data_IF_838972529980
#
_entry.id   IF_838972529980
#
_cell.length_a   1.000
_cell.length_b   1.000
_cell.length_c   1.000
_cell.angle_alpha   90.00
_cell.angle_beta   90.00
_cell.angle_gamma   90.00
#
_symmetry.space_group_name_H-M   'P 1'
#
loop_
_entity.id
_entity.type
_entity.pdbx_description
1 polymer ?
#
# COMPACT_ATOMS: atom_id res chain seq x y z
N UNK A 1 12.15 -38.80 -21.59
CA UNK A 1 12.13 -37.68 -21.82
C UNK A 1 11.37 -36.62 -21.10
N UNK A 2 11.89 -35.93 -19.63
CA UNK A 2 10.82 -35.46 -18.34
C UNK A 2 11.74 -34.21 -18.31
N UNK A 3 10.94 -33.21 -18.30
CA UNK A 3 11.09 -31.85 -17.77
C UNK A 3 11.93 -31.28 -16.61
N UNK A 4 13.48 -30.97 -16.44
CA UNK A 4 13.88 -30.71 -15.00
C UNK A 4 13.91 -29.14 -15.11
N UNK A 5 12.64 -28.93 -14.22
CA UNK A 5 12.90 -26.98 -14.03
C UNK A 5 12.19 -27.44 -12.85
N UNK A 6 12.50 -28.23 -11.34
CA UNK A 6 12.50 -27.84 -10.06
C UNK A 6 13.45 -27.78 -9.65
N UNK A 7 13.52 -26.78 -8.97
CA UNK A 7 14.50 -25.72 -8.45
C UNK A 7 14.39 -26.78 -6.71
N UNK A 8 15.44 -26.83 -5.85
CA UNK A 8 14.81 -28.15 -4.61
C UNK A 8 15.08 -26.94 -3.96
N UNK A 9 14.35 -26.95 -2.67
CA UNK A 9 14.59 -26.13 -1.51
C UNK A 9 15.83 -26.00 -0.48
N UNK A 10 16.70 -25.56 -1.02
CA UNK A 10 17.82 -25.80 -0.06
C UNK A 10 17.99 -24.86 1.14
N UNK A 11 17.72 -25.59 2.08
CA UNK A 11 18.32 -25.11 3.38
C UNK A 11 19.82 -24.13 3.46
N UNK A 12 19.64 -22.66 3.18
CA UNK A 12 20.92 -22.20 3.77
C UNK A 12 21.13 -22.12 5.00
N UNK A 13 21.15 -22.88 5.93
CA UNK A 13 22.02 -22.53 7.34
C UNK A 13 22.46 -21.64 7.85
N UNK A 14 21.90 -20.58 7.81
CA UNK A 14 23.01 -18.70 8.00
C UNK A 14 22.37 -18.89 9.88
N UNK A 15 23.79 -19.30 10.42
CA UNK A 15 23.51 -19.55 12.02
C UNK A 15 24.59 -17.57 11.85
N UNK A 16 23.69 -16.79 11.64
CA UNK A 16 23.55 -15.66 12.16
C UNK A 16 23.38 -15.04 13.60
N UNK A 17 23.48 -14.97 14.76
CA UNK A 17 22.37 -14.71 15.95
C UNK A 17 21.88 -13.48 15.91
N UNK A 18 20.69 -13.21 15.85
CA UNK A 18 19.55 -12.58 15.59
C UNK A 18 19.42 -11.89 14.26
N UNK A 19 19.03 -12.27 13.43
CA UNK A 19 18.06 -11.20 12.18
C UNK A 19 16.65 -10.79 12.63
N UNK A 20 17.17 -9.64 13.34
CA UNK A 20 15.46 -8.96 13.48
C UNK A 20 14.58 -9.37 12.46
N UNK A 21 12.72 -10.22 12.39
CA UNK A 21 12.04 -10.27 11.56
C UNK A 21 11.12 -9.99 11.91
N UNK A 22 10.64 -8.52 10.82
CA UNK A 22 9.96 -7.47 11.09
C UNK A 22 8.48 -8.17 10.50
N UNK A 23 7.38 -8.52 11.07
CA UNK A 23 6.10 -8.92 10.52
C UNK A 23 4.93 -7.96 10.21
N UNK A 24 4.97 -7.51 9.25
CA UNK A 24 4.21 -6.39 8.62
C UNK A 24 2.83 -6.49 8.05
N UNK A 25 2.17 -6.49 8.72
CA UNK A 25 0.01 -6.81 8.02
C UNK A 25 -0.16 -5.61 7.42
N UNK A 26 -0.36 -5.86 5.89
CA UNK A 26 -1.30 -4.92 5.22
C UNK A 26 -2.80 -5.02 4.94
N UNK A 27 -3.24 -3.86 4.91
CA UNK A 27 -4.41 -3.77 4.60
C UNK A 27 -5.02 -2.32 3.74
N UNK A 28 -5.86 -2.48 2.57
CA UNK A 28 -6.17 -1.88 2.32
C UNK A 28 -7.70 -1.40 1.85
N UNK A 29 -8.16 -0.63 1.36
CA UNK A 29 -9.81 -0.07 0.82
C UNK A 29 -10.87 -0.81 1.81
N UNK A 30 -10.56 -0.42 3.20
CA UNK A 30 -11.60 -0.75 3.96
C UNK A 30 -13.09 -0.23 3.87
N UNK A 31 -13.04 0.75 3.61
CA UNK A 31 -14.20 0.95 3.22
C UNK A 31 -15.24 1.38 4.66
N UNK A 32 -16.31 1.27 4.50
CA UNK A 32 -17.27 0.72 5.78
C UNK A 32 -16.82 -0.22 6.28
N UNK A 33 -15.99 -1.47 6.34
CA UNK A 33 -15.86 -2.55 7.03
C UNK A 33 -14.93 -2.48 7.66
N UNK A 34 -14.63 -1.00 7.90
CA UNK A 34 -13.05 -0.92 9.12
C UNK A 34 -13.84 -1.28 10.78
N UNK A 35 -14.64 -1.17 10.82
CA UNK A 35 -15.53 -1.42 11.88
C UNK A 35 -16.04 -3.06 12.23
N UNK A 36 -15.74 -3.97 11.40
CA UNK A 36 -16.17 -4.80 11.39
C UNK A 36 -14.29 -5.95 11.63
N UNK A 37 -13.31 -4.96 11.09
CA UNK A 37 -11.93 -5.48 11.45
C UNK A 37 -11.90 -5.89 13.07
N UNK A 38 -11.51 -6.78 13.55
CA UNK A 38 -11.28 -7.44 15.29
C UNK A 38 -9.80 -7.44 15.19
N UNK A 39 -9.09 -7.27 16.24
CA UNK A 39 -8.14 -7.36 16.97
C UNK A 39 -7.46 -9.26 16.98
N UNK A 40 -6.82 -9.91 17.19
CA UNK A 40 -6.25 -11.34 17.04
C UNK A 40 -6.94 -11.81 18.23
N UNK A 41 -7.90 -13.02 18.69
CA UNK A 41 -8.52 -13.63 19.21
C UNK A 41 -6.79 -13.95 20.48
N UNK A 42 -7.21 -13.30 21.50
CA UNK A 42 -6.17 -13.57 23.11
C UNK A 42 -6.82 -15.21 23.01
N UNK A 43 -5.93 -15.92 22.79
CA UNK A 43 -5.56 -17.20 23.07
C UNK A 43 -5.65 -17.13 24.41
N UNK A 44 -6.67 -17.80 25.49
CA UNK A 44 -6.69 -18.05 26.79
C UNK A 44 -5.79 -19.28 27.30
N UNK A 45 -4.39 -18.70 27.24
CA UNK A 45 -3.36 -19.76 27.93
C UNK A 45 -2.38 -18.76 28.36
N UNK A 46 -2.62 -18.85 29.71
CA UNK A 46 -1.63 -17.94 30.72
C UNK A 46 -0.28 -17.11 30.59
N UNK A 47 -0.75 -15.98 29.70
CA UNK A 47 0.86 -15.03 29.19
C UNK A 47 0.02 -14.01 30.04
N UNK A 48 0.87 -14.06 31.65
CA UNK A 48 1.33 -12.27 32.65
C UNK A 48 0.68 -11.74 32.06
N UNK A 49 0.13 -10.26 32.32
CA UNK A 49 0.13 -9.47 32.48
C UNK A 49 0.92 -8.67 31.97
N UNK A 50 1.32 -7.90 30.41
CA UNK A 50 2.10 -6.59 30.50
C UNK A 50 1.32 -5.70 30.82
N UNK A 51 1.68 -4.75 32.06
CA UNK A 51 1.43 -3.74 32.05
C UNK A 51 2.16 -2.61 30.87
N UNK A 52 1.28 -2.27 30.21
CA UNK A 52 1.85 -1.32 29.08
C UNK A 52 2.50 0.22 29.84
N UNK A 53 3.38 0.14 30.66
CA UNK A 53 4.15 1.71 30.86
C UNK A 53 4.96 1.73 29.56
N UNK A 54 3.60 3.29 29.07
CA UNK A 54 4.22 3.95 28.05
C UNK A 54 5.86 4.08 28.19
N UNK A 55 6.82 4.21 27.66
CA UNK A 55 8.05 4.54 27.48
C UNK A 55 7.91 5.98 26.25
N UNK A 56 8.51 6.85 27.36
CA UNK A 56 8.69 8.36 27.14
C UNK A 56 9.50 8.34 26.30
N UNK A 57 9.13 8.94 25.00
CA UNK A 57 9.85 9.92 23.80
C UNK A 57 11.03 8.93 23.97
N UNK A 58 11.04 8.72 22.36
CA UNK A 58 12.37 8.21 21.56
C UNK A 58 12.20 8.55 20.33
N UNK A 59 12.83 8.85 19.74
CA UNK A 59 13.04 10.17 18.59
C UNK A 59 12.62 9.41 17.05
N UNK A 60 11.54 9.22 16.46
CA UNK A 60 11.33 9.05 15.21
C UNK A 60 12.34 10.53 14.54
N UNK A 61 13.28 9.94 13.45
CA UNK A 61 13.78 10.94 12.63
C UNK A 61 12.51 11.14 11.43
N UNK A 62 11.72 12.20 11.78
CA UNK A 62 11.41 12.55 10.30
C UNK A 62 13.06 13.16 9.36
N UNK A 63 13.13 12.59 8.01
CA UNK A 63 13.71 13.50 7.18
C UNK A 63 13.39 14.68 7.27
N UNK A 64 14.11 15.93 7.65
CA UNK A 64 14.13 17.38 7.44
C UNK A 64 14.04 17.98 6.18
N UNK A 65 14.77 17.38 5.12
CA UNK A 65 15.21 17.73 3.87
C UNK A 65 14.43 17.81 2.94
N UNK A 66 13.02 18.39 2.44
CA UNK A 66 12.30 19.00 1.40
C UNK A 66 12.20 20.53 1.51
N UNK A 67 13.08 21.50 1.56
CA UNK A 67 12.81 22.57 0.86
C UNK A 67 14.13 23.28 0.30
N UNK A 68 13.65 23.03 -1.24
CA UNK A 68 13.64 24.46 -2.51
C UNK A 68 15.42 24.65 -2.70
N UNK A 69 15.80 24.61 -3.81
CA UNK A 69 16.18 25.57 -4.50
C UNK A 69 15.89 25.33 -6.02
N UNK A 70 15.45 26.38 -7.28
CA UNK A 70 15.46 26.17 -8.30
C UNK A 70 16.83 27.10 -8.83
N UNK A 71 17.73 26.25 -9.45
CA UNK A 71 18.33 27.23 -10.57
C UNK A 71 19.32 26.03 -11.08
N UNK A 72 19.20 26.52 -12.52
CA UNK A 72 19.69 25.69 -13.83
C UNK A 72 21.42 25.38 -13.56
N UNK A 73 21.53 24.47 -14.37
CA UNK A 73 22.91 23.81 -15.25
C UNK A 73 23.15 22.61 -15.15
N UNK A 74 23.41 22.27 -16.72
CA UNK A 74 23.50 21.14 -16.89
C UNK A 74 25.29 20.37 -16.54
N UNK A 75 25.49 19.20 -15.90
CA UNK A 75 26.31 18.52 -15.97
C UNK A 75 25.91 16.97 -15.34
N UNK A 76 25.74 16.19 -16.21
CA UNK A 76 25.36 14.90 -15.64
C UNK A 76 27.15 13.93 -15.43
N UNK A 77 27.66 14.11 -14.00
CA UNK A 77 28.59 13.30 -13.52
C UNK A 77 27.64 11.95 -13.26
N UNK A 78 28.00 10.77 -13.87
CA UNK A 78 27.84 9.81 -13.23
C UNK A 78 28.51 9.91 -11.63
N UNK A 79 27.60 9.10 -10.79
CA UNK A 79 28.20 8.67 -9.76
C UNK A 79 27.82 7.48 -9.56
N UNK A 80 28.62 6.40 -8.82
CA UNK A 80 28.75 5.08 -8.82
C UNK A 80 27.73 4.74 -7.96
N UNK A 81 27.34 3.00 -8.43
CA UNK A 81 26.43 2.34 -7.73
C UNK A 81 26.61 1.98 -6.14
N UNK A 82 26.72 2.96 -5.71
CA UNK A 82 26.86 2.39 -3.90
C UNK A 82 25.60 1.15 -4.03
N UNK A 83 25.78 -0.03 -4.20
CA UNK A 83 24.85 -1.18 -3.89
C UNK A 83 24.11 -1.21 -2.69
N UNK A 84 23.17 -0.40 -2.29
CA UNK A 84 22.44 -0.75 -0.83
C UNK A 84 22.07 -2.20 -1.36
N UNK A 85 22.15 -2.98 -0.24
CA UNK A 85 21.26 -4.08 -0.16
C UNK A 85 19.77 -3.30 0.54
N UNK A 86 19.19 -3.73 -0.36
CA UNK A 86 17.69 -4.00 0.44
C UNK A 86 17.48 -5.61 1.09
N UNK A 87 16.66 -5.24 2.17
CA UNK A 87 16.25 -7.14 2.80
C UNK A 87 15.40 -7.74 2.10
N UNK A 88 14.77 -8.61 2.05
CA UNK A 88 14.15 -9.57 1.46
C UNK A 88 12.83 -9.66 2.51
N UNK A 89 11.66 -9.56 1.82
CA UNK A 89 10.36 -9.97 2.39
C UNK A 89 9.94 -11.33 1.67
N UNK A 90 9.43 -12.08 2.67
CA UNK A 90 8.65 -13.24 2.64
C UNK A 90 7.46 -13.44 3.02
N UNK A 91 6.08 -13.59 1.83
CA UNK A 91 4.81 -13.86 2.05
C UNK A 91 4.68 -14.76 3.36
N UNK A 92 4.18 -14.81 4.28
CA UNK A 92 3.90 -15.42 5.00
C UNK A 92 2.52 -16.24 4.45
N UNK A 93 3.01 -17.43 4.02
CA UNK A 93 1.83 -18.50 3.83
C UNK A 93 0.84 -19.04 4.97
N UNK A 94 0.02 -18.44 5.50
CA UNK A 94 -1.17 -18.76 5.89
C UNK A 94 -1.90 -19.84 5.35
N UNK A 95 -1.31 -21.02 5.45
CA UNK A 95 -1.59 -22.20 5.12
C UNK A 95 -2.68 -23.16 6.07
N UNK A 96 -4.24 -22.31 5.63
CA UNK A 96 -5.46 -22.88 5.82
C UNK A 96 -5.94 -23.41 7.34
N UNK A 97 -5.15 -22.02 8.23
CA UNK A 97 -6.00 -22.15 9.70
C UNK A 97 -6.72 -21.03 9.66
N UNK A 98 -8.15 -21.51 9.40
CA UNK A 98 -9.81 -20.71 10.03
C UNK A 98 -9.61 -19.19 10.80
N UNK A 99 -8.87 -18.57 10.38
CA UNK A 99 -8.80 -17.09 10.59
C UNK A 99 -10.02 -16.38 10.13
N UNK A 100 -11.04 -15.81 11.12
CA UNK A 100 -12.40 -15.04 10.86
C UNK A 100 -11.58 -14.49 9.71
N UNK A 101 -12.52 -14.11 8.64
CA UNK A 101 -12.59 -13.14 7.34
C UNK A 101 -11.89 -11.73 8.24
N UNK A 102 -12.65 -11.75 9.13
CA UNK A 102 -12.55 -10.30 10.16
C UNK A 102 -11.51 -9.96 11.19
N UNK A 103 -10.55 -10.91 11.13
CA UNK A 103 -9.35 -10.97 11.89
C UNK A 103 -8.28 -10.56 11.30
N UNK A 104 -7.62 -9.42 12.22
CA UNK A 104 -6.09 -8.86 11.34
C UNK A 104 -4.86 -9.87 12.74
N UNK A 105 -4.43 -10.32 11.83
CA UNK A 105 -3.34 -11.22 12.48
C UNK A 105 -2.28 -9.97 13.26
N UNK A 106 -1.50 -10.97 14.08
CA UNK A 106 -0.70 -10.47 15.04
C UNK A 106 0.87 -9.95 14.34
N UNK A 107 1.05 -8.81 14.32
CA UNK A 107 2.98 -8.26 13.76
C UNK A 107 3.04 -6.93 14.33
N UNK A 108 4.19 -6.93 13.94
CA UNK A 108 5.20 -5.70 13.91
C UNK A 108 4.99 -4.39 13.87
N UNK A 109 4.11 -4.49 12.49
CA UNK A 109 3.78 -3.41 11.62
C UNK A 109 2.37 -3.43 11.20
N UNK A 110 1.48 -2.53 11.08
CA UNK A 110 0.52 -2.50 11.10
C UNK A 110 0.44 -1.42 9.67
N UNK A 111 -0.16 -1.60 7.87
CA UNK A 111 -0.11 -0.73 7.02
C UNK A 111 -1.43 -0.73 6.93
N UNK A 112 -1.68 1.01 6.08
CA UNK A 112 -3.19 0.76 5.46
C UNK A 112 -3.01 1.55 4.78
N UNK A 113 -3.05 1.04 3.06
CA UNK A 113 -3.20 1.78 1.99
C UNK A 113 -3.84 3.05 1.56
N UNK A 114 -4.43 3.27 2.47
CA UNK A 114 -5.75 4.22 2.02
C UNK A 114 -7.04 3.45 1.83
N UNK A 115 -7.90 4.57 1.04
CA UNK A 115 -9.46 4.00 1.10
C UNK A 115 -10.16 3.50 2.72
N UNK A 116 -9.83 4.38 3.70
CA UNK A 116 -10.27 3.55 4.94
C UNK A 116 -11.64 4.24 5.24
N UNK A 117 -12.04 4.92 4.93
CA UNK A 117 -13.53 5.60 4.89
C UNK A 117 -14.22 5.83 3.43
N UNK A 118 -15.60 5.06 2.56
CA UNK A 118 -16.17 5.38 1.95
C UNK A 118 -18.05 5.78 2.50
N UNK A 119 -18.18 6.34 2.89
CA UNK A 119 -19.96 6.82 3.36
C UNK A 119 -20.71 7.05 2.50
N UNK A 120 -21.25 5.27 2.66
CA UNK A 120 -22.40 5.33 1.62
C UNK A 120 -24.06 6.10 1.99
N UNK A 121 -23.80 6.49 2.88
CA UNK A 121 -24.44 7.51 3.17
C UNK A 121 -24.70 8.80 2.79
N UNK A 122 -23.01 9.25 2.60
CA UNK A 122 -23.65 10.31 1.43
C UNK A 122 -24.16 10.33 0.11
N UNK A 123 -25.35 9.68 -0.11
CA UNK A 123 -26.18 9.81 -1.02
C UNK A 123 -26.82 11.03 -0.98
N UNK A 124 -26.45 12.04 -0.41
CA UNK A 124 -26.69 13.40 -0.68
C UNK A 124 -25.77 14.40 -1.33
N UNK A 125 -25.64 15.46 -1.98
CA UNK A 125 -24.76 16.69 -2.24
C UNK A 125 -23.54 16.94 -1.64
N UNK A 126 -23.45 16.49 -0.23
CA UNK A 126 -22.58 16.95 0.27
C UNK A 126 -22.04 15.43 1.31
N UNK A 127 -20.82 15.44 0.71
CA UNK A 127 -19.81 14.35 1.46
C UNK A 127 -19.34 14.69 2.75
N UNK A 128 -19.90 13.70 3.80
CA UNK A 128 -18.79 13.76 5.27
C UNK A 128 -17.07 14.14 4.59
N UNK A 129 -16.87 15.53 4.34
CA UNK A 129 -15.80 15.72 3.93
C UNK A 129 -15.23 16.22 5.75
N UNK A 130 -15.64 15.73 6.80
CA UNK A 130 -15.44 16.25 7.96
C UNK A 130 -14.08 15.69 8.56
N UNK A 131 -12.79 16.52 8.15
CA UNK A 131 -11.56 16.03 8.42
C UNK A 131 -11.96 15.04 10.08
N UNK A 132 -12.46 16.00 11.00
CA UNK A 132 -12.35 15.54 12.77
C UNK A 132 -13.23 14.11 13.11
N UNK A 133 -14.42 14.36 11.93
CA UNK A 133 -14.88 13.03 12.31
C UNK A 133 -14.02 11.38 11.60
N UNK A 134 -13.15 12.01 10.44
CA UNK A 134 -12.86 11.21 9.67
C UNK A 134 -11.93 10.53 10.25
N UNK A 135 -10.50 11.05 11.62
CA UNK A 135 -9.52 11.04 11.75
C UNK A 135 -9.95 10.58 13.20
N UNK A 136 -10.98 10.54 13.74
CA UNK A 136 -11.51 9.92 14.83
C UNK A 136 -11.79 8.82 14.51
N UNK A 137 -12.40 8.39 13.58
CA UNK A 137 -12.50 7.25 13.38
C UNK A 137 -11.53 6.09 12.56
N UNK A 138 -10.28 6.74 12.28
CA UNK A 138 -9.18 6.72 12.44
C UNK A 138 -8.36 6.20 13.36
N UNK A 139 -8.50 6.97 14.28
CA UNK A 139 -7.92 6.74 15.87
C UNK A 139 -8.40 5.44 16.35
N UNK A 140 -9.70 5.64 16.29
CA UNK A 140 -10.82 4.60 17.26
C UNK A 140 -10.13 3.15 16.65
N UNK A 141 -10.04 3.22 15.35
CA UNK A 141 -9.63 2.01 14.72
C UNK A 141 -8.38 1.53 14.85
N UNK A 142 -7.46 1.89 14.69
CA UNK A 142 -5.53 1.99 15.14
C UNK A 142 -5.39 2.00 16.62
N UNK A 143 -6.25 2.19 17.28
CA UNK A 143 -5.87 1.93 18.90
C UNK A 143 -6.69 0.25 19.14
N UNK A 144 -7.51 -0.28 18.25
CA UNK A 144 -7.98 -1.89 18.38
C UNK A 144 -6.99 -2.49 18.59
N UNK A 145 -5.76 -2.41 17.69
CA UNK A 145 -4.78 -3.17 17.13
C UNK A 145 -3.16 -3.38 18.06
N UNK A 146 -3.19 -4.16 18.40
CA UNK A 146 -1.92 -4.18 19.07
C UNK A 146 -0.02 -4.19 18.44
N UNK A 147 -0.53 -3.76 17.58
CA UNK A 147 0.87 -3.61 16.28
C UNK A 147 1.65 -2.54 16.87
N UNK A 148 2.94 -2.41 17.24
CA UNK A 148 4.08 -1.65 17.69
C UNK A 148 3.75 -0.16 16.60
N UNK A 149 4.21 -0.74 15.27
CA UNK A 149 3.72 0.87 14.59
C UNK A 149 2.63 0.76 13.94
N UNK A 150 2.23 1.53 13.44
CA UNK A 150 0.65 1.65 12.63
C UNK A 150 0.89 2.57 11.50
N UNK A 151 0.70 2.29 9.95
CA UNK A 151 1.37 3.17 8.92
C UNK A 151 -0.08 3.47 8.52
N UNK A 152 -0.11 4.66 8.21
CA UNK A 152 -1.49 5.17 7.11
C UNK A 152 -1.23 5.76 5.95
N UNK A 153 -1.62 5.49 4.77
CA UNK A 153 -1.36 6.48 3.72
C UNK A 153 -2.84 6.62 3.09
N UNK A 154 -3.29 8.11 2.76
CA UNK A 154 -4.64 8.20 2.29
C UNK A 154 -4.76 7.26 0.83
N UNK A 155 -5.63 7.30 0.01
CA UNK A 155 -6.54 7.14 -0.82
C UNK A 155 -7.43 8.13 -1.57
N UNK A 156 -8.48 8.10 -2.48
CA UNK A 156 -8.85 8.76 -3.06
C UNK A 156 -10.31 8.99 -2.22
N UNK A 157 -10.40 8.11 -1.21
CA UNK A 157 -11.70 8.89 -0.55
C UNK A 157 -11.32 9.90 0.65
N UNK A 158 -9.92 9.90 1.28
CA UNK A 158 -9.49 10.78 1.91
C UNK A 158 -9.80 12.26 1.58
N UNK A 159 -10.26 12.94 0.44
CA UNK A 159 -10.15 14.19 0.46
C UNK A 159 -10.09 15.37 1.24
N UNK A 160 -10.75 14.67 2.52
CA UNK A 160 -10.69 15.79 3.82
C UNK A 160 -9.40 15.65 4.44
N UNK A 161 -8.30 15.12 3.53
CA UNK A 161 -6.66 15.19 4.48
C UNK A 161 -6.17 15.88 3.10
N UNK A 162 -6.59 15.57 1.82
CA UNK A 162 -6.36 16.77 0.74
C UNK A 162 -6.11 18.11 1.18
N UNK A 163 -4.63 19.46 1.06
CA UNK A 163 -4.19 20.23 0.70
C UNK A 163 -4.36 20.53 2.70
N UNK A 164 -4.05 19.50 3.22
CA UNK A 164 -3.35 19.92 4.60
C UNK A 164 -2.10 19.55 4.77
N UNK A 165 -1.65 20.61 5.66
CA UNK A 165 -0.15 20.25 5.77
C UNK A 165 -0.42 18.33 6.69
N UNK A 166 0.88 17.80 6.36
CA UNK A 166 1.11 16.62 7.46
C UNK A 166 1.19 16.75 8.75
N UNK A 167 1.84 18.14 9.30
CA UNK A 167 2.03 18.08 10.70
C UNK A 167 0.18 18.11 11.24
N UNK A 168 0.06 18.94 10.80
CA UNK A 168 -1.97 19.44 10.82
C UNK A 168 -2.87 18.09 10.81
N UNK A 169 -2.49 16.60 9.75
CA UNK A 169 -3.30 15.68 10.17
C UNK A 169 -2.74 14.63 11.62
N UNK A 170 -0.93 14.78 11.27
CA UNK A 170 -0.54 14.03 12.70
C UNK A 170 -1.06 14.50 13.81
N UNK A 171 -1.32 15.47 14.10
CA UNK A 171 -1.43 16.16 15.23
C UNK A 171 -3.10 15.59 15.76
N UNK A 172 -3.69 15.28 15.06
CA UNK A 172 -4.96 14.82 15.19
C UNK A 172 -5.24 12.96 15.13
N UNK A 173 -4.08 12.56 14.40
CA UNK A 173 -4.10 11.24 14.04
C UNK A 173 -3.05 10.73 14.49
N UNK A 174 -3.48 10.11 16.10
CA UNK A 174 -2.11 10.14 17.16
C UNK A 174 -2.44 8.77 17.25
N UNK A 175 -2.80 8.10 17.14
CA UNK A 175 -3.18 6.31 16.62
C UNK A 175 -2.03 5.49 15.61
N UNK A 176 -1.58 6.56 14.59
CA UNK A 176 -0.85 5.98 13.49
C UNK A 176 -0.17 6.83 12.83
N UNK A 177 1.14 6.60 12.53
CA UNK A 177 1.74 7.44 11.58
C UNK A 177 1.37 7.84 10.37
N UNK A 178 0.99 9.19 10.13
CA UNK A 178 0.59 9.38 8.15
C UNK A 178 1.81 9.65 7.80
N UNK A 179 1.95 9.16 6.46
CA UNK A 179 2.50 9.20 5.64
C UNK A 179 2.12 9.64 4.81
N UNK A 180 2.63 11.42 4.19
CA UNK A 180 2.24 12.25 3.02
C UNK A 180 3.78 12.74 1.78
N UNK A 181 3.99 11.81 1.12
CA UNK A 181 5.33 12.06 0.05
C UNK A 181 6.67 12.04 1.51
N UNK A 182 6.48 11.16 2.85
CA UNK A 182 7.24 11.19 3.50
C UNK A 182 7.35 9.82 4.09
N UNK A 183 9.05 10.01 4.69
CA UNK A 183 9.68 8.13 4.93
C UNK A 183 9.12 8.42 7.29
N UNK A 184 10.25 7.07 7.05
CA UNK A 184 9.81 6.49 8.22
C UNK A 184 10.98 5.13 8.72
N UNK A 185 11.55 5.25 9.52
CA UNK A 185 12.17 4.39 9.65
C UNK A 185 11.96 3.32 10.49
N UNK A 186 12.19 2.15 10.96
CA UNK A 186 11.44 1.34 11.53
C UNK A 186 12.32 -0.25 12.01
N UNK A 187 13.18 -0.27 12.73
CA UNK A 187 13.80 -1.85 12.73
C UNK A 187 14.59 -1.83 11.86
N UNK A 188 15.40 -0.40 11.24
CA UNK A 188 16.45 -0.08 9.73
C UNK A 188 15.42 -0.22 8.65
N UNK A 189 14.46 -0.52 8.52
CA UNK A 189 13.27 -0.63 7.27
C UNK A 189 12.76 0.78 6.92
N UNK A 190 13.05 0.87 5.95
CA UNK A 190 12.87 2.68 5.19
C UNK A 190 11.23 2.41 4.42
N UNK A 191 10.25 3.18 4.93
CA UNK A 191 9.60 2.91 4.98
C UNK A 191 9.32 4.50 4.29
N UNK A 192 8.37 4.34 3.00
CA UNK A 192 7.72 5.78 2.25
C UNK A 192 6.28 5.50 1.76
N UNK A 193 5.93 6.65 2.19
CA UNK A 193 4.61 6.67 1.95
C UNK A 193 3.69 8.22 1.35
N UNK A 194 3.38 7.59 0.37
CA UNK A 194 2.37 8.74 -0.88
C UNK A 194 1.12 8.26 -1.23
N UNK A 195 -0.05 9.44 -1.53
CA UNK A 195 -1.18 8.65 -1.57
C UNK A 195 -1.80 8.73 -3.03
N UNK A 196 -1.27 9.89 -3.88
CA UNK A 196 -1.48 9.78 -5.31
C UNK A 196 -1.90 9.21 -5.89
N UNK A 197 -3.03 9.57 -6.74
CA UNK A 197 -3.68 8.40 -7.87
C UNK A 197 -3.65 9.14 -8.95
N UNK A 198 -4.04 8.81 -10.34
CA UNK A 198 -4.09 9.14 -11.51
C UNK A 198 -5.62 9.08 -11.61
N UNK A 199 -5.33 10.99 -12.40
CA UNK A 199 -7.02 11.31 -12.17
C UNK A 199 -7.94 10.58 -13.53
N UNK A 200 -9.31 10.48 -12.86
CA UNK A 200 -9.72 9.53 -14.10
C UNK A 200 -10.80 10.57 -14.44
N UNK A 201 -11.76 11.11 -15.44
CA UNK A 201 -12.84 11.83 -15.51
C UNK A 201 -14.07 11.20 -15.30
N UNK A 202 -13.97 9.97 -15.09
CA UNK A 202 -15.16 9.26 -14.77
C UNK A 202 -15.38 8.70 -13.22
N UNK A 203 -14.43 9.23 -12.33
CA UNK A 203 -14.19 8.73 -10.92
C UNK A 203 -15.37 9.67 -10.06
N UNK A 204 -15.93 9.10 -9.48
CA UNK A 204 -16.77 9.65 -7.52
C UNK A 204 -15.91 10.34 -6.75
N UNK A 205 -14.33 9.86 -6.61
CA UNK A 205 -13.97 9.83 -6.05
C UNK A 205 -12.95 11.58 -5.77
N UNK A 206 -12.59 11.90 -5.03
CA UNK A 206 -12.02 13.37 -5.37
C UNK A 206 -10.29 13.32 -4.17
N UNK A 207 -10.52 12.53 -3.77
CA UNK A 207 -8.60 13.12 -2.78
C UNK A 207 -7.45 12.07 -3.80
N UNK A 208 -6.32 13.45 -3.72
CA UNK A 208 -5.23 12.81 -4.20
C UNK A 208 -5.31 12.53 -5.68
N UNK A 209 -6.31 13.09 -6.24
CA UNK A 209 -6.23 12.99 -7.90
C UNK A 209 -5.21 13.59 -8.61
N UNK A 210 -4.32 13.19 -9.33
CA UNK A 210 -3.15 13.92 -10.30
C UNK A 210 -3.02 13.50 -11.59
N UNK A 211 -2.91 14.92 -12.69
CA UNK A 211 -2.83 14.48 -14.02
C UNK A 211 -1.09 13.58 -13.99
N UNK A 212 -1.29 13.04 -15.09
CA UNK A 212 -0.28 12.30 -15.87
C UNK A 212 1.14 12.95 -15.44
N UNK A 213 1.08 14.41 -15.83
CA UNK A 213 2.43 15.06 -15.40
C UNK A 213 2.87 15.48 -14.18
N UNK A 214 1.83 15.78 -13.25
CA UNK A 214 1.68 16.19 -11.66
C UNK A 214 2.03 14.79 -11.11
N UNK A 215 1.14 13.96 -11.25
CA UNK A 215 1.71 12.93 -10.55
C UNK A 215 2.95 12.07 -10.78
N UNK A 216 3.78 12.22 -11.96
CA UNK A 216 5.04 12.11 -11.97
C UNK A 216 6.17 12.96 -11.23
N UNK A 217 5.75 13.92 -10.60
CA UNK A 217 6.84 14.55 -9.84
C UNK A 217 6.61 14.28 -8.90
N UNK A 218 5.65 13.43 -8.02
CA UNK A 218 5.83 12.82 -6.80
C UNK A 218 6.35 11.76 -6.99
N UNK A 219 6.32 11.09 -7.77
CA UNK A 219 7.24 9.63 -7.72
C UNK A 219 8.97 9.52 -8.30
N UNK A 220 9.47 10.91 -8.56
CA UNK A 220 10.44 11.51 -8.78
C UNK A 220 11.04 11.67 -7.63
N UNK A 221 10.03 11.66 -6.59
CA UNK A 221 10.39 12.18 -5.26
C UNK A 221 10.83 11.11 -4.35
N UNK A 222 10.32 9.87 -4.50
CA UNK A 222 10.72 8.67 -3.81
C UNK A 222 11.70 8.46 -3.78
N UNK A 223 12.64 8.56 -2.56
CA UNK A 223 14.03 8.33 -2.26
C UNK A 223 14.45 6.81 -2.85
N UNK A 224 15.37 6.77 -3.42
CA UNK A 224 16.11 5.05 -4.20
C UNK A 224 15.96 4.43 -2.76
N UNK A 225 16.72 4.79 -2.21
CA UNK A 225 16.79 4.01 -0.65
C UNK A 225 15.31 3.18 -0.30
N UNK A 226 14.29 3.22 -0.59
CA UNK A 226 13.16 2.95 -0.07
C UNK A 226 12.75 1.33 -0.14
N UNK A 227 13.06 0.65 1.03
CA UNK A 227 12.49 -1.11 1.34
C UNK A 227 11.33 -1.40 1.07
N UNK A 228 10.34 -0.46 1.55
CA UNK A 228 8.81 -0.70 1.43
C UNK A 228 8.00 0.53 1.20
N UNK A 229 7.58 0.92 -0.09
CA UNK A 229 7.30 1.47 -0.68
C UNK A 229 5.51 1.65 -0.51
N UNK A 230 4.97 2.46 0.04
CA UNK A 230 3.38 2.57 0.41
C UNK A 230 2.83 3.47 -0.54
N UNK A 231 1.84 3.19 -1.57
CA UNK A 231 0.83 4.01 -2.70
C UNK A 231 -0.31 3.65 -2.20
N UNK A 232 -1.30 4.14 -2.38
CA UNK A 232 -3.21 4.12 -2.56
C UNK A 232 -2.80 3.28 -4.13
N UNK A 233 -2.55 4.07 -5.19
CA UNK A 233 -2.50 3.30 -6.28
C UNK A 233 -1.50 2.25 -6.78
N UNK A 234 -1.78 1.53 -7.61
CA UNK A 234 -1.21 0.47 -7.99
C UNK A 234 -0.43 1.22 -9.56
N UNK A 235 0.89 0.10 -9.24
CA UNK A 235 1.68 0.00 -10.62
C UNK A 235 0.95 -0.20 -12.16
N UNK A 236 1.10 0.38 -12.77
CA UNK A 236 0.37 0.00 -14.30
C UNK A 236 1.00 -1.52 -14.48
N UNK A 237 0.04 -2.32 -15.09
CA UNK A 237 0.33 -3.61 -15.23
C UNK A 237 0.55 -4.74 -13.90
N UNK A 238 0.31 -4.53 -12.93
CA UNK A 238 0.73 -5.42 -12.00
C UNK A 238 -0.42 -5.37 -10.87
N UNK A 239 -1.03 -6.29 -10.20
CA UNK A 239 -2.95 -5.96 -9.76
C UNK A 239 -3.75 -4.92 -9.98
N UNK A 240 -3.36 -4.51 -11.22
CA UNK A 240 -4.13 -3.10 -11.17
C UNK A 240 -5.33 -3.49 -12.11
N UNK A 241 -5.76 -4.89 -13.20
CA UNK A 241 -6.58 -5.07 -13.66
C UNK A 241 -8.03 -4.74 -13.48
N UNK A 242 -8.70 -3.94 -13.28
CA UNK A 242 -10.17 -3.78 -13.11
C UNK A 242 -11.08 -3.54 -14.01
N UNK A 243 -12.59 -3.99 -13.27
CA UNK A 243 -13.75 -3.92 -14.89
C UNK A 243 -13.69 -2.17 -15.11
N UNK A 244 -13.81 -1.92 -16.68
CA UNK A 244 -14.38 -0.96 -16.86
C UNK A 244 -14.92 0.06 -16.25
N UNK A 245 -15.14 1.30 -16.15
CA UNK A 245 -16.26 2.18 -15.73
C UNK A 245 -17.27 2.03 -16.26
N UNK A 246 -17.33 1.81 -17.42
CA UNK A 246 -18.84 1.58 -18.49
C UNK A 246 -19.46 0.42 -18.05
N UNK A 247 -18.64 -0.53 -17.73
CA UNK A 247 -19.59 -1.82 -17.20
C UNK A 247 -19.88 -1.98 -15.66
N UNK A 248 -19.66 -0.95 -14.87
CA UNK A 248 -19.54 -0.64 -13.53
C UNK A 248 -21.46 0.25 -13.67
N UNK A 249 -21.32 1.53 -14.64
CA UNK A 249 -22.40 1.85 -14.67
C UNK A 249 -23.81 1.82 -15.52
N UNK A 250 -23.46 0.75 -16.19
CA UNK A 250 -24.88 0.22 -17.21
C UNK A 250 -24.44 -1.61 -17.28
N UNK A 251 -24.78 -2.14 -16.27
CA UNK A 251 -24.51 -3.84 -16.42
C UNK A 251 -25.16 -4.35 -18.07
N UNK A 252 -24.38 -4.91 -18.76
CA UNK A 252 -24.93 -5.48 -19.64
C UNK A 252 -23.87 -4.45 -20.63
N UNK A 253 -24.22 -3.24 -20.55
CA UNK A 253 -23.39 -2.48 -21.52
C UNK A 253 -21.94 -2.65 -22.53
N UNK A 254 -21.10 -2.90 -20.97
CA UNK A 254 -19.75 -3.39 -21.17
C UNK A 254 -19.70 -4.84 -21.97
N UNK A 255 -20.94 -5.91 -22.20
CA UNK A 255 -21.13 -7.36 -22.43
C UNK A 255 -21.14 -7.02 -23.75
N UNK A 256 -22.44 -6.29 -23.92
CA UNK A 256 -22.47 -6.10 -25.03
C UNK A 256 -21.63 -5.72 -26.45
N UNK A 257 -20.66 -4.40 -25.90
CA UNK A 257 -19.79 -4.08 -26.31
C UNK A 257 -18.35 -4.49 -26.81
N UNK A 258 -18.12 -5.66 -25.46
CA UNK A 258 -17.33 -6.58 -25.36
C UNK A 258 -17.51 -7.76 -26.35
N UNK A 259 -18.82 -8.09 -26.98
CA UNK A 259 -19.62 -8.89 -28.13
C UNK A 259 -19.11 -8.40 -29.40
N UNK A 260 -19.23 -6.91 -29.88
CA UNK A 260 -19.30 -6.47 -30.83
C UNK A 260 -17.81 -5.39 -31.57
N UNK A 261 -17.00 -5.37 -30.78
CA UNK A 261 -15.77 -4.33 -30.43
C UNK A 261 -14.82 -5.66 -30.87
N UNK A 262 -13.89 -5.71 -31.56
CA UNK A 262 -12.42 -6.91 -32.17
C UNK A 262 -11.86 -6.85 -30.63
N UNK A 263 -11.59 -8.02 -29.79
CA UNK A 263 -10.84 -7.87 -29.02
C UNK A 263 -9.41 -8.01 -28.86
N UNK A 264 -8.97 -6.69 -29.08
CA UNK A 264 -7.86 -6.25 -29.46
C UNK A 264 -7.06 -6.80 -28.13
N UNK A 265 -5.83 -6.92 -28.42
CA UNK A 265 -4.52 -7.45 -27.19
C UNK A 265 -4.50 -5.72 -26.67
N UNK A 266 -4.51 -5.79 -25.15
CA UNK A 266 -4.08 -4.96 -24.43
C UNK A 266 -2.62 -4.36 -24.50
N UNK A 267 -2.69 -3.22 -25.12
CA UNK A 267 -1.36 -2.08 -24.89
C UNK A 267 -0.20 -2.53 -24.10
N UNK A 268 -0.99 -2.73 -22.17
CA UNK A 268 0.25 -2.77 -21.31
C UNK A 268 0.43 -4.41 -20.91
N UNK A 269 -0.68 -5.43 -21.36
CA UNK A 269 -0.30 -7.01 -20.81
C UNK A 269 -0.19 -7.85 -22.12
N UNK A 270 -0.63 -7.26 -23.28
CA UNK A 270 -0.38 -8.01 -24.34
C UNK A 270 -1.72 -9.35 -24.38
N UNK A 271 -2.72 -9.09 -23.05
CA UNK A 271 -3.69 -10.13 -23.35
C UNK A 271 -5.16 -9.25 -23.28
N UNK A 272 -5.76 -10.28 -23.97
CA UNK A 272 -7.42 -9.88 -24.38
C UNK A 272 -7.76 -9.89 -22.94
N UNK A 273 -8.00 -8.67 -22.49
CA UNK A 273 -9.55 -8.97 -21.41
C UNK A 273 -10.65 -7.97 -21.24
N UNK A 274 -11.55 -8.63 -21.80
CA UNK A 274 -13.15 -7.89 -22.30
C UNK A 274 -13.91 -7.29 -21.50
N UNK A 275 -14.26 -6.21 -21.78
CA UNK A 275 -14.91 -5.40 -19.96
C UNK A 275 -13.97 -4.77 -19.10
N UNK A 276 -12.45 -5.30 -19.01
CA UNK A 276 -11.69 -4.89 -18.36
C UNK A 276 -10.63 -3.64 -18.64
N UNK A 277 -9.49 -2.92 -17.61
CA UNK A 277 -8.74 -1.86 -18.26
C UNK A 277 -7.52 -2.33 -17.56
N UNK A 278 -6.41 -1.38 -17.23
CA UNK A 278 -5.32 -1.58 -15.96
C UNK A 278 -5.84 0.26 -15.58
N UNK A 279 -6.02 0.10 -14.50
CA UNK A 279 -6.26 1.20 -13.41
C UNK A 279 -4.91 1.82 -13.08
N UNK A 280 -3.57 1.24 -13.05
CA UNK A 280 -2.40 1.61 -12.40
C UNK A 280 -1.58 2.47 -13.54
N UNK A 281 -1.02 2.91 -12.81
CA UNK A 281 -0.07 4.54 -13.01
C UNK A 281 1.02 4.07 -13.96
N UNK A 282 1.58 4.22 -14.94
CA UNK A 282 2.69 3.76 -16.24
C UNK A 282 3.59 4.66 -15.97
N UNK A 283 3.77 5.50 -15.05
CA UNK A 283 4.72 6.34 -14.40
C UNK A 283 5.16 5.73 -13.35
N UNK A 284 4.21 5.32 -12.08
CA UNK A 284 4.72 4.71 -11.07
C UNK A 284 5.49 3.59 -11.48
N UNK A 285 4.81 2.70 -12.36
CA UNK A 285 5.65 1.02 -12.80
C UNK A 285 7.05 1.54 -13.49
N UNK A 286 7.32 2.54 -13.98
CA UNK A 286 8.34 2.86 -14.72
C UNK A 286 9.56 3.26 -13.39
N UNK A 287 9.27 3.80 -12.42
CA UNK A 287 9.78 4.59 -11.23
C UNK A 287 9.97 3.51 -10.66
N UNK A 288 9.33 2.54 -10.20
CA UNK A 288 9.43 0.97 -9.19
C UNK A 288 10.14 -0.15 -9.84
N UNK A 289 9.75 0.16 -10.88
CA UNK A 289 11.04 -1.11 -11.81
C UNK A 289 12.31 -0.77 -11.77
N UNK A 290 12.35 0.75 -12.81
CA UNK A 290 13.67 0.78 -13.21
C UNK A 290 14.86 1.79 -11.79
N UNK A 291 13.95 2.36 -10.99
CA UNK A 291 14.79 2.76 -10.04
C UNK A 291 14.94 2.85 -8.65
N UNK A 292 13.56 2.71 -8.26
CA UNK A 292 13.22 2.42 -6.59
C UNK A 292 13.52 1.21 -6.41
N UNK A 293 13.23 0.18 -6.86
CA UNK A 293 13.38 -1.28 -6.50
C UNK A 293 13.10 -1.39 -5.21
N UNK A 294 11.56 -1.43 -4.56
CA UNK A 294 11.46 -1.26 -3.40
C UNK A 294 11.35 -3.02 -2.90
N UNK A 295 12.06 -3.38 -1.68
CA UNK A 295 11.81 -4.95 -1.52
C UNK A 295 10.09 -5.16 -1.73
N UNK A 296 9.08 -4.54 -1.24
CA UNK A 296 7.80 -4.19 -1.04
C UNK A 296 7.30 -3.28 -1.22
N UNK A 297 5.89 -3.39 -2.27
CA UNK A 297 5.34 -2.65 -2.71
C UNK A 297 4.18 -2.93 -2.15
N UNK A 298 3.29 -1.97 -1.35
CA UNK A 298 2.25 -2.23 -0.41
C UNK A 298 1.19 -1.22 -1.20
N UNK A 299 0.09 -1.46 -1.74
CA UNK A 299 -1.26 -0.81 -2.19
C UNK A 299 -2.61 -1.21 -2.74
N UNK A 300 -3.81 -0.54 -2.66
CA UNK A 300 -5.13 -1.24 -3.51
C UNK A 300 -5.51 -0.53 -4.31
N UNK A 301 -6.49 0.61 -3.44
CA UNK A 301 -7.42 1.40 -5.28
C UNK A 301 -8.31 0.02 -5.94
N UNK A 302 -7.72 -0.84 -6.70
CA UNK A 302 -8.05 -1.90 -7.84
C UNK A 302 -8.97 -3.19 -7.16
N UNK A 303 -9.97 -2.97 -6.58
CA UNK A 303 -10.43 -4.25 -5.58
C UNK A 303 -10.28 -5.57 -6.25
N UNK A 304 -10.44 -5.99 -7.96
CA UNK A 304 -10.34 -7.03 -8.30
C UNK A 304 -9.08 -7.78 -8.73
N UNK A 305 -7.54 -6.39 -8.41
CA UNK A 305 -6.78 -7.05 -7.82
C UNK A 305 -6.10 -7.06 -6.59
N UNK A 306 -6.92 -7.67 -5.50
CA UNK A 306 -6.66 -8.10 -4.73
C UNK A 306 -5.60 -9.32 -4.61
N UNK A 307 -4.41 -9.67 -4.34
CA UNK A 307 -3.10 -10.57 -4.59
C UNK A 307 -1.82 -10.16 -3.93
N UNK A 308 -1.03 -11.04 -4.31
CA UNK A 308 0.61 -10.68 -4.07
C UNK A 308 1.17 -11.44 -5.20
N UNK A 309 2.39 -10.70 -5.83
CA UNK A 309 2.76 -11.12 -7.10
C UNK A 309 4.00 -10.70 -6.78
N UNK A 310 5.19 -11.56 -7.26
CA UNK A 310 6.76 -11.26 -6.74
C UNK A 310 7.17 -10.68 -8.69
N UNK A 311 7.77 -9.63 -9.39
CA UNK A 311 7.90 -9.06 -10.13
C UNK A 311 9.15 -8.68 -10.51
N UNK A 312 10.46 -9.38 -11.01
CA UNK A 312 12.00 -8.54 -10.92
C UNK A 312 12.37 -8.59 -9.39
N UNK A 313 12.02 -9.25 -8.89
CA UNK A 313 12.33 -9.02 -7.27
C UNK A 313 11.63 -8.20 -6.29
N UNK A 314 10.74 -8.01 -6.87
CA UNK A 314 10.39 -7.21 -5.96
C UNK A 314 8.85 -7.65 -5.72
N UNK A 315 7.96 -7.95 -4.60
CA UNK A 315 6.74 -7.95 -4.42
C UNK A 315 5.81 -7.12 -3.84
N UNK A 316 4.77 -7.32 -4.81
CA UNK A 316 3.98 -6.39 -4.92
C UNK A 316 2.40 -6.94 -3.97
N UNK A 317 1.96 -5.99 -3.23
CA UNK A 317 0.61 -6.70 -2.66
C UNK A 317 -0.33 -5.60 -3.27
N UNK A 318 -1.56 -6.09 -3.43
CA UNK A 318 -2.87 -5.29 -3.39
C UNK A 318 -3.95 -6.03 -2.34
N UNK A 319 -3.79 -5.20 -1.21
CA UNK A 319 -4.97 -6.04 -0.31
C UNK A 319 -5.91 -5.10 -0.31
N UNK A 320 -6.14 -4.62 -1.22
CA UNK A 320 -8.23 -4.17 -1.09
C UNK A 320 -8.55 -5.23 -0.71
N UNK A 321 -9.11 -5.08 0.13
CA UNK A 321 -9.99 -5.93 1.11
C UNK A 321 -11.51 -5.71 0.64
N UNK A 322 -12.41 -5.21 -0.42
CA UNK A 322 -13.53 -4.84 -0.28
C UNK A 322 -14.50 -6.06 -1.08
N UNK A 323 -13.54 -6.86 -1.59
CA UNK A 323 -14.06 -8.19 -2.40
C UNK A 323 -13.66 -9.45 -1.88
N UNK A 324 -12.68 -9.32 -1.05
CA UNK A 324 -11.52 -10.41 -0.92
C UNK A 324 -10.79 -9.71 0.82
N UNK A 325 -11.61 -10.31 1.62
CA UNK A 325 -11.77 -9.87 2.99
C UNK A 325 -10.49 -10.51 3.45
N UNK A 326 -8.75 -10.40 3.42
CA UNK A 326 -7.74 -11.09 3.85
C UNK A 326 -6.82 -9.78 4.07
N UNK A 327 -6.29 -9.69 5.07
CA UNK A 327 -4.60 -8.92 5.47
C UNK A 327 -4.30 -9.64 4.74
N UNK A 328 -2.60 -8.97 4.19
CA UNK A 328 -1.73 -10.10 3.41
C UNK A 328 -0.55 -9.67 4.82
N UNK A 329 0.22 -10.98 4.99
CA UNK A 329 1.07 -10.62 6.29
C UNK A 329 2.42 -10.93 5.47
N UNK A 330 3.77 -10.44 5.53
CA UNK A 330 5.15 -10.36 5.31
C UNK A 330 5.76 -10.48 6.56
N UNK A 331 6.88 -11.84 6.56
CA UNK A 331 7.91 -11.32 7.43
C UNK A 331 8.73 -10.27 6.65
N UNK A 332 9.54 -9.83 6.77
CA UNK A 332 10.41 -8.98 6.58
C UNK A 332 11.99 -9.16 7.30
N UNK A 333 13.27 -9.41 6.36
CA UNK A 333 14.18 -9.84 6.99
C UNK A 333 15.21 -8.21 6.35
N UNK A 334 15.41 -7.56 7.54
CA UNK A 334 15.85 -5.98 7.25
C UNK A 334 17.79 -6.16 6.50
N UNK A 335 18.14 -5.37 5.77
CA UNK A 335 20.21 -6.09 5.09
C UNK A 335 20.69 -5.53 6.51
N UNK A 336 21.54 -6.44 6.67
CA UNK A 336 22.42 -6.57 7.94
C UNK A 336 23.46 -5.18 7.91
#
# INVERSE_FOLDING_TARGET
MQNLDVIPVGYVAIDSPSATVVRIVHISDTHLEHSLLTPPHQINGNVSTYRSSLPDNHNYMLDENSREVFDSSSQFLEMPDDVFHKGEALLHSSRRSRLNDYEVPYGDVLVHSGDFDWSKHSGGIFRSDNFEEIVQLMNDFFERFPHKLKLFVAGNHEACLEGKKLQTVQERLTSAVYLLNSSIIYEGIHFYGTPYSPFRWMTNARGFLCTSGKIAMHWRQIPSRTDVLITHSPPRGILDLGVTWSARKVPGLSEAFSRVTPNQPCETCGIVHPGRTHWGCSKLRDEVILRIRPTLHLFGHVHEGNGVVNKKGITFSNSSYAYIKRPHVFDFYPAC
#
